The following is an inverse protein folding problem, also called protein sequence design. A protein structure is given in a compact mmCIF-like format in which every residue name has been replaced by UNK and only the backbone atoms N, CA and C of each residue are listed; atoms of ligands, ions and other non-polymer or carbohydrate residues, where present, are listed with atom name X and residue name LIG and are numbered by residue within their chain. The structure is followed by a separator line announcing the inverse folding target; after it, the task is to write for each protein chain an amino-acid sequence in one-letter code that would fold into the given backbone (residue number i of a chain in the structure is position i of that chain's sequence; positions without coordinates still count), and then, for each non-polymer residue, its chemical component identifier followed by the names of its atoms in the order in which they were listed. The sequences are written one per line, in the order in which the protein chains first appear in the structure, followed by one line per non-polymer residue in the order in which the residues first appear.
data_IF_919329929827
#
_entry.id   IF_919329929827
#
_cell.length_a   1.000
_cell.length_b   1.000
_cell.length_c   1.000
_cell.angle_alpha   90.00
_cell.angle_beta   90.00
_cell.angle_gamma   90.00
#
_symmetry.space_group_name_H-M   'P 1'
#
loop_
_entity.id
_entity.type
_entity.pdbx_description
1 polymer ?
#
# COMPACT_ATOMS: atom_id res chain seq x y z
N UNK A 1 -4.01 11.86 1.22
CA UNK A 1 -3.76 12.09 -0.57
C UNK A 1 -4.25 11.01 -1.30
N UNK A 2 -5.52 11.36 -2.53
CA UNK A 2 -5.93 10.35 -2.97
C UNK A 2 -5.07 10.08 -4.78
N UNK A 3 -5.36 8.93 -5.09
CA UNK A 3 -4.64 8.61 -6.75
C UNK A 3 -4.33 9.97 -7.36
N UNK A 4 -5.39 10.80 -7.97
CA UNK A 4 -4.92 12.36 -8.50
C UNK A 4 -4.25 12.30 -8.22
N UNK A 5 -3.89 13.34 -6.72
CA UNK A 5 -3.19 14.30 -5.67
C UNK A 5 -1.80 13.45 -5.66
N UNK A 6 -1.71 12.57 -5.36
CA UNK A 6 -0.55 11.35 -5.84
C UNK A 6 0.49 11.71 -7.28
N UNK A 7 -0.80 11.87 -8.60
CA UNK A 7 0.03 11.77 -9.54
C UNK A 7 0.35 13.42 -10.17
N UNK A 8 -0.24 14.76 -9.40
CA UNK A 8 -0.04 15.69 -10.05
C UNK A 8 1.01 16.35 -9.08
N UNK A 9 1.31 15.53 -7.73
CA UNK A 9 2.32 15.60 -6.62
C UNK A 9 3.91 14.99 -6.97
N UNK A 10 3.63 13.82 -7.66
CA UNK A 10 5.02 13.41 -8.15
C UNK A 10 5.60 14.12 -9.42
N UNK A 11 3.86 14.51 -10.10
CA UNK A 11 4.49 15.53 -11.81
C UNK A 11 5.21 16.35 -11.34
N UNK A 12 4.87 17.50 -10.48
CA UNK A 12 5.49 18.62 -10.15
C UNK A 12 6.83 18.66 -9.18
N UNK A 13 7.05 17.30 -8.24
CA UNK A 13 8.14 17.10 -7.62
C UNK A 13 9.13 16.77 -8.81
N UNK A 14 8.80 15.94 -10.33
CA UNK A 14 9.89 15.59 -10.91
C UNK A 14 10.20 17.07 -11.84
N UNK A 15 9.28 18.02 -11.87
CA UNK A 15 9.63 19.37 -12.30
C UNK A 15 10.68 19.91 -11.77
N UNK A 16 10.57 19.95 -10.75
CA UNK A 16 11.43 21.17 -9.99
C UNK A 16 13.20 20.25 -9.74
N UNK A 17 12.86 18.80 -9.82
CA UNK A 17 14.39 18.14 -9.90
C UNK A 17 14.78 18.35 -11.08
N UNK A 18 14.03 18.90 -12.13
CA UNK A 18 14.80 18.96 -13.37
C UNK A 18 15.08 18.13 -14.31
N UNK A 19 15.38 16.54 -13.95
CA UNK A 19 15.64 15.83 -14.59
C UNK A 19 14.69 14.89 -15.41
N UNK A 20 13.25 15.14 -15.17
CA UNK A 20 12.16 14.27 -16.33
C UNK A 20 11.35 15.64 -16.40
N UNK A 21 10.89 15.97 -18.05
CA UNK A 21 9.72 16.40 -18.67
C UNK A 21 8.75 15.17 -18.88
N UNK A 22 7.86 14.69 -17.84
CA UNK A 22 6.74 13.48 -18.16
C UNK A 22 5.51 14.71 -18.10
N UNK A 23 4.34 14.12 -18.66
CA UNK A 23 3.01 14.64 -18.78
C UNK A 23 2.54 14.10 -17.49
N UNK A 24 1.13 15.25 -16.88
CA UNK A 24 0.65 14.51 -15.58
C UNK A 24 0.08 13.02 -16.26
N UNK A 25 -0.46 12.56 -17.88
CA UNK A 25 -1.06 11.51 -18.16
C UNK A 25 -0.26 10.56 -17.71
N UNK A 26 0.98 10.66 -18.57
CA UNK A 26 2.19 9.40 -18.54
C UNK A 26 2.24 9.22 -16.99
N UNK A 27 2.45 10.22 -15.69
CA UNK A 27 2.53 9.95 -14.59
C UNK A 27 1.29 8.67 -13.93
N UNK A 28 0.03 9.68 -14.32
CA UNK A 28 -1.28 8.74 -13.64
C UNK A 28 -1.28 7.32 -14.29
N UNK A 29 -0.52 6.97 -15.81
CA UNK A 29 -1.00 5.58 -16.31
C UNK A 29 0.16 4.96 -15.14
N UNK A 30 1.46 5.46 -15.35
CA UNK A 30 2.45 4.64 -14.62
C UNK A 30 2.09 4.21 -13.25
N UNK A 31 1.36 5.24 -12.98
CA UNK A 31 1.07 4.86 -11.33
C UNK A 31 -0.55 3.95 -11.36
N UNK A 32 -0.92 3.44 -12.71
CA UNK A 32 -2.26 2.45 -12.73
C UNK A 32 -0.89 1.34 -12.67
N UNK A 33 -0.30 1.22 -13.74
CA UNK A 33 0.36 -0.07 -14.44
C UNK A 33 0.95 -0.31 -12.84
N UNK A 34 1.66 0.37 -12.09
CA UNK A 34 2.44 0.08 -11.23
C UNK A 34 1.35 -1.10 -9.66
N UNK A 35 0.10 -0.40 -9.40
CA UNK A 35 -0.89 -1.07 -8.96
C UNK A 35 -1.46 -1.96 -9.11
N UNK A 36 -1.40 -2.11 -10.71
CA UNK A 36 -2.17 -3.56 -11.00
C UNK A 36 -1.01 -4.37 -11.19
N UNK A 37 0.49 -4.09 -11.12
CA UNK A 37 1.28 -4.98 -10.85
C UNK A 37 1.85 -5.42 -9.78
N UNK A 38 1.48 -4.79 -8.81
CA UNK A 38 1.88 -5.22 -7.35
C UNK A 38 0.59 -6.43 -7.16
N UNK A 39 -0.79 -5.83 -7.62
CA UNK A 39 -1.93 -6.86 -7.34
C UNK A 39 -1.90 -8.17 -7.88
N UNK A 40 -1.34 -8.05 -9.11
CA UNK A 40 -1.43 -9.60 -10.08
C UNK A 40 0.05 -10.06 -9.11
N UNK A 41 1.07 -9.30 -9.31
CA UNK A 41 1.93 -10.56 -8.12
C UNK A 41 2.03 -10.85 -6.88
N UNK A 42 0.56 -9.97 -6.07
CA UNK A 42 0.49 -10.43 -4.51
C UNK A 42 -1.06 -11.76 -4.89
N UNK A 43 -1.68 -11.42 -5.75
CA UNK A 43 -2.28 -12.72 -6.43
C UNK A 43 -1.84 -13.92 -6.71
N UNK A 44 -0.56 -13.92 -7.06
CA UNK A 44 0.71 -14.74 -7.53
C UNK A 44 0.91 -15.30 -6.16
N UNK A 45 0.42 -14.82 -5.04
CA UNK A 45 1.55 -15.33 -3.65
C UNK A 45 3.08 -15.22 -3.73
N UNK A 46 3.33 -13.85 -4.63
CA UNK A 46 4.78 -13.33 -4.11
C UNK A 46 4.89 -12.15 -3.77
N UNK A 47 6.19 -12.24 -3.02
CA UNK A 47 6.54 -11.31 -2.00
C UNK A 47 7.19 -10.47 -2.83
N UNK A 48 6.87 -9.11 -2.14
CA UNK A 48 7.50 -7.48 -2.82
C UNK A 48 7.91 -7.10 -2.06
N UNK A 49 9.35 -6.75 -2.02
CA UNK A 49 9.90 -5.68 -1.02
C UNK A 49 10.18 -4.16 -2.34
N UNK A 50 10.16 -3.11 -1.19
CA UNK A 50 10.04 -1.57 -1.79
C UNK A 50 11.12 -1.13 -0.82
N UNK A 51 12.18 -1.02 -1.34
CA UNK A 51 13.30 -0.74 -0.26
C UNK A 51 13.02 0.58 0.43
N UNK A 52 13.29 0.80 1.47
CA UNK A 52 13.12 2.58 2.42
C UNK A 52 11.56 2.66 2.59
N UNK A 53 10.97 1.88 1.62
CA UNK A 53 9.16 2.05 1.99
C UNK A 53 8.62 0.32 2.75
N UNK A 54 8.65 -0.17 2.62
CA UNK A 54 8.62 -1.18 3.26
C UNK A 54 8.24 -2.64 2.16
N UNK A 55 7.59 -3.72 2.38
CA UNK A 55 7.19 -4.80 1.97
C UNK A 55 6.10 -4.94 2.15
N UNK A 56 5.36 -6.18 1.37
CA UNK A 56 4.02 -6.76 1.43
C UNK A 56 4.31 -8.45 1.03
N UNK A 57 3.25 -9.10 2.03
CA UNK A 57 2.94 -9.94 2.54
C UNK A 57 1.41 -10.80 1.99
N UNK A 58 1.19 -11.75 1.99
CA UNK A 58 0.48 -12.52 1.92
C UNK A 58 0.25 -13.76 3.05
N UNK A 59 -0.96 -13.50 3.88
CA UNK A 59 -0.94 -14.43 5.12
C UNK A 59 -2.40 -15.21 5.04
N UNK A 60 -2.04 -15.99 5.10
CA UNK A 60 -3.50 -17.43 5.49
C UNK A 60 -4.03 -17.44 6.59
N UNK A 61 -5.01 -16.89 6.34
CA UNK A 61 -5.92 -16.32 7.82
C UNK A 61 -6.91 -18.13 8.05
N UNK A 62 -6.97 -19.04 9.01
CA UNK A 62 -7.67 -19.94 9.10
C UNK A 62 -8.67 -19.29 9.38
N UNK A 63 -10.05 -20.59 8.88
CA UNK A 63 -11.48 -20.15 9.16
C UNK A 63 -11.58 -20.39 10.84
N UNK A 64 -12.54 -19.36 11.45
CA UNK A 64 -12.69 -19.19 12.31
C UNK A 64 -14.08 -18.72 12.96
N UNK A 65 -14.78 -19.20 14.15
CA UNK A 65 -16.00 -18.85 14.56
C UNK A 65 -15.59 -17.21 15.39
N UNK A 66 -16.70 -16.01 14.71
CA UNK A 66 -16.30 -15.00 15.23
C UNK A 66 -17.98 -14.69 15.56
N UNK A 67 -18.06 -13.46 16.03
CA UNK A 67 -19.56 -12.92 16.90
C UNK A 67 -19.65 -11.44 15.93
N UNK A 68 -20.96 -11.33 15.42
CA UNK A 68 -21.39 -10.05 14.75
C UNK A 68 -21.24 -8.86 15.95
N UNK A 69 -20.85 -7.66 15.31
CA UNK A 69 -20.34 -6.58 16.82
C UNK A 69 -21.52 -5.92 17.20
N UNK A 70 -22.69 -6.75 16.22
CA UNK A 70 -24.08 -5.34 16.64
C UNK A 70 -24.75 -6.64 17.33
N UNK A 71 -25.21 -7.55 17.12
CA UNK A 71 -25.96 -8.65 17.98
C UNK A 71 -25.38 -9.53 19.05
N UNK A 72 -23.89 -9.93 18.85
CA UNK A 72 -22.94 -10.67 19.58
C UNK A 72 -23.45 -12.41 19.25
N UNK A 73 -24.63 -12.38 17.63
CA UNK A 73 -24.70 -13.74 17.29
C UNK A 73 -23.10 -14.15 17.15
N UNK A 74 -22.98 -15.68 17.49
CA UNK A 74 -21.49 -16.36 16.59
C UNK A 74 -21.91 -15.99 15.03
N UNK A 75 -21.14 -16.19 14.24
CA UNK A 75 -21.08 -16.18 12.35
C UNK A 75 -19.54 -16.92 12.35
N UNK A 76 -19.94 -17.46 11.55
CA UNK A 76 -18.61 -18.54 10.81
C UNK A 76 -17.85 -17.64 9.74
N UNK A 77 -16.44 -17.44 9.88
CA UNK A 77 -15.78 -16.74 9.10
C UNK A 77 -14.91 -17.78 8.44
N UNK A 78 -15.13 -17.72 6.82
CA UNK A 78 -14.37 -19.15 6.07
C UNK A 78 -12.62 -18.21 6.41
N UNK A 79 -11.71 -19.25 5.91
CA UNK A 79 -10.20 -19.16 5.72
C UNK A 79 -10.04 -18.17 4.31
N UNK A 80 -9.34 -17.12 4.31
CA UNK A 80 -8.92 -16.60 3.37
C UNK A 80 -7.05 -15.86 3.54
N UNK A 81 -6.93 -15.66 2.44
CA UNK A 81 -5.80 -14.86 2.19
C UNK A 81 -5.96 -13.20 2.38
N UNK A 82 -4.94 -13.05 2.97
CA UNK A 82 -5.00 -11.39 3.53
C UNK A 82 -3.53 -10.88 3.02
N UNK A 83 -3.37 -9.67 2.50
CA UNK A 83 -2.45 -9.08 2.27
C UNK A 83 -1.72 -8.24 3.69
N UNK A 84 -0.85 -8.36 4.18
CA UNK A 84 -0.15 -7.67 5.18
C UNK A 84 1.38 -6.92 4.67
N UNK A 85 1.12 -5.77 5.02
CA UNK A 85 2.61 -4.53 4.58
C UNK A 85 2.85 -4.28 6.12
N UNK A 86 4.63 -4.92 6.10
CA UNK A 86 5.24 -4.13 6.78
C UNK A 86 5.89 -2.86 6.78
N UNK A 87 6.20 -1.79 7.01
CA UNK A 87 6.52 -0.39 7.09
C UNK A 87 8.24 -1.10 7.38
N UNK A 88 9.07 -0.18 6.41
CA UNK A 88 10.30 -0.54 6.09
C UNK A 88 11.00 0.64 7.69
N UNK A 89 12.31 -0.03 7.90
CA UNK A 89 12.79 0.87 8.89
C UNK A 89 12.79 2.75 8.36
N UNK A 90 13.27 3.35 7.52
CA UNK A 90 13.24 4.68 7.12
C UNK A 90 11.27 5.54 6.91
N UNK A 91 10.72 4.71 6.51
CA UNK A 91 9.37 4.92 6.84
C UNK A 91 8.57 4.94 8.19
N UNK A 92 9.27 4.24 8.91
CA UNK A 92 8.85 4.04 10.45
C UNK A 92 9.32 5.24 10.98
N UNK A 93 10.98 5.48 11.08
CA UNK A 93 11.57 6.47 11.88
C UNK A 93 10.89 8.28 11.04
N UNK A 94 10.50 8.31 9.89
CA UNK A 94 9.62 9.64 9.47
C UNK A 94 8.70 9.86 10.34
N UNK A 95 7.39 8.96 10.71
CA UNK A 95 6.67 8.02 10.68
C UNK A 95 6.69 8.71 12.27
N UNK A 96 7.30 7.86 13.01
CA UNK A 96 7.52 8.20 14.05
C UNK A 96 8.40 9.69 14.86
N UNK A 97 8.87 10.28 13.92
CA UNK A 97 9.67 11.62 14.61
C UNK A 97 8.73 12.81 14.30
N UNK A 98 7.91 12.31 13.36
CA UNK A 98 6.53 13.46 13.48
C UNK A 98 5.59 13.92 15.07
N UNK A 99 5.45 12.68 15.74
CA UNK A 99 5.17 12.60 17.01
C UNK A 99 5.58 13.55 17.45
N UNK A 100 7.26 13.65 17.65
CA UNK A 100 7.96 14.15 18.58
C UNK A 100 8.12 15.91 19.00
N UNK A 101 7.18 16.75 17.73
CA UNK A 101 7.61 17.97 17.39
C UNK A 101 5.94 18.79 17.40
N UNK A 102 4.82 17.77 17.89
CA UNK A 102 3.60 18.32 18.24
C UNK A 102 3.25 18.19 19.50
#
# INVERSE_FOLDING_TARGET
MNKPDLAQHVTQSLRENGTYRLRPTDVKEAIDRILDMLTEALAEDQHIEIRDFGSFDIRVMPAKQSRNPKTGEPVWVPAKKTVHFKPGYQMRTQVTASVQHG
#
